data_IF_080931528621
#
_entry.id   IF_080931528621
#
_cell.length_a   1.000
_cell.length_b   1.000
_cell.length_c   1.000
_cell.angle_alpha   90.00
_cell.angle_beta   90.00
_cell.angle_gamma   90.00
#
_symmetry.space_group_name_H-M   'P 1'
#
loop_
_entity.id
_entity.type
_entity.pdbx_description
1 polymer ?
#
# COMPACT_ATOMS: atom_id res chain seq x y z
N UNK A 1 2.22 11.03 11.24
CA UNK A 1 1.03 10.38 9.97
C UNK A 1 1.62 9.12 9.33
N UNK A 2 0.83 8.61 9.04
CA UNK A 2 1.49 6.69 8.71
C UNK A 2 1.38 7.71 6.58
N UNK A 3 2.14 7.80 5.81
CA UNK A 3 2.29 7.99 4.82
C UNK A 3 2.21 6.48 3.55
N UNK A 4 1.05 6.06 2.80
CA UNK A 4 1.10 4.72 2.62
C UNK A 4 1.48 5.55 0.85
N UNK A 5 2.81 4.33 0.15
CA UNK A 5 3.22 4.49 -1.07
C UNK A 5 2.91 2.92 -1.60
N UNK A 6 2.74 3.20 -2.83
CA UNK A 6 2.26 1.62 -3.72
C UNK A 6 3.53 1.57 -5.12
N UNK A 7 3.79 1.00 -4.37
CA UNK A 7 5.09 0.32 -6.10
C UNK A 7 4.64 -0.65 -6.94
N UNK A 8 4.61 -0.96 -7.98
CA UNK A 8 5.23 -1.78 -8.70
C UNK A 8 6.76 -2.02 -9.79
N UNK A 9 6.73 -3.85 -9.70
CA UNK A 9 7.67 -4.33 -9.96
C UNK A 9 7.93 -3.91 -11.32
N UNK A 10 8.80 -3.29 -12.10
CA UNK A 10 9.18 -3.44 -13.04
C UNK A 10 10.76 -3.30 -13.82
N UNK A 11 10.76 -3.99 -14.34
CA UNK A 11 12.13 -4.49 -15.00
C UNK A 11 13.46 -4.96 -13.77
N UNK A 12 12.86 -5.27 -13.18
CA UNK A 12 13.32 -5.62 -11.54
C UNK A 12 13.50 -4.92 -10.39
N UNK A 13 12.86 -3.80 -11.17
CA UNK A 13 12.71 -2.36 -9.76
C UNK A 13 11.22 -1.85 -9.53
N UNK A 14 11.53 -1.55 -8.19
CA UNK A 14 10.37 -1.27 -7.74
C UNK A 14 9.80 0.22 -8.21
N UNK A 15 9.07 0.84 -9.04
CA UNK A 15 8.45 2.28 -9.07
C UNK A 15 7.01 2.43 -8.88
N UNK A 16 7.02 3.87 -8.72
CA UNK A 16 6.14 4.28 -8.52
C UNK A 16 5.15 4.75 -9.74
N UNK A 17 3.71 4.36 -10.00
CA UNK A 17 3.19 4.93 -11.33
C UNK A 17 1.91 5.31 -10.66
N UNK A 18 1.82 6.51 -11.06
CA UNK A 18 1.09 7.63 -10.44
C UNK A 18 -0.42 7.40 -10.42
N UNK A 19 -0.38 6.37 -11.60
CA UNK A 19 -2.49 6.08 -11.78
C UNK A 19 -2.48 4.81 -10.95
N UNK A 20 -1.99 3.81 -11.23
CA UNK A 20 -1.88 2.99 -10.32
C UNK A 20 -2.21 2.89 -8.44
N UNK A 21 -0.88 4.22 -8.38
CA UNK A 21 -0.91 4.58 -7.05
C UNK A 21 -1.70 5.11 -6.42
N UNK A 22 -2.45 6.51 -7.22
CA UNK A 22 -3.98 6.23 -7.00
C UNK A 22 -4.71 5.79 -6.81
N UNK A 23 -5.33 4.85 -7.70
CA UNK A 23 -6.73 3.60 -7.66
C UNK A 23 -6.16 3.06 -6.79
N UNK A 24 -5.08 2.74 -5.98
CA UNK A 24 -4.55 1.62 -4.93
C UNK A 24 -5.19 2.56 -3.45
N UNK A 25 -4.59 4.29 -3.48
CA UNK A 25 -4.96 4.74 -2.55
C UNK A 25 -6.53 4.38 -2.17
N UNK A 26 -7.47 4.91 -3.14
CA UNK A 26 -8.83 4.73 -3.34
C UNK A 26 -9.13 3.49 -2.94
N UNK A 27 -8.46 2.48 -2.88
CA UNK A 27 -9.34 1.37 -1.98
C UNK A 27 -8.72 0.68 -0.76
N UNK A 28 -7.19 1.11 -0.88
CA UNK A 28 -6.83 1.15 0.57
C UNK A 28 -8.28 2.33 1.85
N UNK A 29 -8.53 3.50 1.15
CA UNK A 29 -9.85 4.01 1.68
C UNK A 29 -10.64 3.13 2.26
N UNK A 30 -11.39 2.30 0.54
CA UNK A 30 -12.22 1.48 1.22
C UNK A 30 -12.29 0.02 1.77
N UNK A 31 -10.73 -0.08 1.74
CA UNK A 31 -10.42 -1.49 2.94
C UNK A 31 -10.53 -0.84 4.38
N UNK A 32 -9.83 0.16 4.65
CA UNK A 32 -10.49 1.36 6.13
C UNK A 32 -11.72 0.71 6.70
N UNK A 33 -12.89 1.42 5.81
CA UNK A 33 -14.26 1.24 5.88
C UNK A 33 -14.73 0.22 6.14
N UNK A 34 -14.47 -1.02 5.18
CA UNK A 34 -15.00 -2.37 5.08
C UNK A 34 -14.75 -3.32 6.40
N UNK A 35 -13.44 -3.09 6.63
CA UNK A 35 -13.28 -3.67 7.86
C UNK A 35 -13.32 -3.03 9.20
N UNK A 36 -13.78 -1.84 9.33
CA UNK A 36 -13.52 -1.04 10.19
C UNK A 36 -12.30 -0.36 10.80
N UNK A 37 -11.61 -0.33 10.22
CA UNK A 37 -9.92 -0.34 10.78
C UNK A 37 -9.78 0.86 11.58
N UNK A 38 -9.48 0.43 12.91
CA UNK A 38 -9.16 1.30 14.08
C UNK A 38 -7.56 1.67 14.29
N UNK A 39 -6.52 0.71 13.96
CA UNK A 39 -5.26 0.71 14.24
C UNK A 39 -4.89 0.75 12.60
N UNK A 40 -3.68 1.55 12.74
CA UNK A 40 -3.04 1.58 11.36
C UNK A 40 -2.54 0.31 10.93
N UNK A 41 -1.90 -0.15 12.15
CA UNK A 41 -1.57 -1.67 11.69
C UNK A 41 -1.81 -2.19 10.94
N UNK A 42 -3.55 -2.46 11.18
CA UNK A 42 -4.32 -3.58 10.66
C UNK A 42 -4.30 -3.15 9.21
N UNK A 43 -3.94 -1.80 8.95
CA UNK A 43 -3.67 -1.24 7.17
C UNK A 43 -2.61 -2.42 6.66
N UNK A 44 -1.69 -2.70 7.31
CA UNK A 44 -0.84 -3.40 6.77
C UNK A 44 -0.92 -4.93 6.29
N UNK A 45 -2.43 -5.35 6.31
CA UNK A 45 -3.32 -6.95 5.60
C UNK A 45 -3.53 -6.45 4.31
N UNK A 46 -3.63 -5.13 4.10
CA UNK A 46 -3.91 -4.51 2.83
C UNK A 46 -3.69 -5.57 1.99
N UNK A 47 -4.36 -5.97 0.91
CA UNK A 47 -3.72 -6.89 -0.03
C UNK A 47 -4.74 -6.31 -1.51
N UNK A 48 -5.25 -5.50 -1.82
CA UNK A 48 -6.38 -5.49 -2.80
C UNK A 48 -5.52 -5.19 -3.92
N UNK A 49 -6.15 -5.63 -5.18
CA UNK A 49 -4.96 -5.22 -6.29
C UNK A 49 -3.75 -6.07 -6.55
N UNK A 50 -3.41 -6.90 -5.77
CA UNK A 50 -2.51 -7.16 -5.58
C UNK A 50 -1.10 -6.97 -4.60
N UNK A 51 -1.20 -5.44 -4.33
CA UNK A 51 -0.19 -4.77 -3.25
C UNK A 51 -0.68 -5.68 -1.84
N UNK A 52 0.50 -5.71 -1.53
CA UNK A 52 1.22 -6.26 -0.11
C UNK A 52 2.40 -5.71 0.47
N UNK A 53 2.05 -5.22 1.81
CA UNK A 53 3.05 -4.76 2.51
C UNK A 53 4.42 -5.16 2.72
N UNK A 54 5.02 -4.34 2.19
CA UNK A 54 6.90 -4.67 2.28
C UNK A 54 7.39 -4.30 3.28
N UNK A 55 7.53 -4.62 3.93
CA UNK A 55 8.64 -4.38 5.25
C UNK A 55 10.28 -4.19 4.93
N UNK A 56 10.70 -4.34 4.28
CA UNK A 56 11.75 -4.13 3.19
C UNK A 56 12.04 -2.54 2.86
N UNK A 57 11.00 -2.56 2.24
CA UNK A 57 10.97 -0.86 2.17
C UNK A 57 10.30 0.06 2.63
N UNK A 58 9.61 -0.22 3.43
CA UNK A 58 8.91 0.50 4.43
C UNK A 58 9.74 1.64 5.66
N UNK A 59 9.25 2.40 6.05
CA UNK A 59 10.01 3.00 7.74
C UNK A 59 8.97 3.45 8.33
N UNK A 60 9.44 3.77 9.68
CA UNK A 60 8.04 3.77 10.61
C UNK A 60 7.24 4.96 10.10
N UNK A 61 7.03 5.68 9.27
CA UNK A 61 6.40 6.70 8.59
C UNK A 61 5.96 6.51 7.39
N UNK A 62 6.30 5.76 6.79
CA UNK A 62 6.36 5.66 5.10
C UNK A 62 6.03 4.19 4.94
N UNK A 63 4.96 3.96 4.79
CA UNK A 63 4.40 1.64 4.69
C UNK A 63 4.73 2.00 3.26
N UNK A 64 5.19 0.36 2.71
CA UNK A 64 5.61 0.72 1.31
C UNK A 64 4.85 -0.80 1.01
N UNK A 65 3.71 -0.79 -0.41
CA UNK A 65 3.12 -1.64 -0.63
C UNK A 65 3.05 -2.27 -1.70
N UNK A 66 4.17 -3.41 -1.87
CA UNK A 66 4.17 -3.74 -3.52
C UNK A 66 2.90 -4.13 -4.03
N UNK A 67 3.95 -4.49 -5.58
CA UNK A 67 2.72 -5.54 -6.22
C UNK A 67 3.88 -5.78 -7.34
N UNK A 68 3.87 -6.97 -7.49
CA UNK A 68 4.57 -7.95 -8.91
C UNK A 68 4.10 -7.93 -9.90
#
# INVERSE_FOLDING_TARGET
>A
MITPEFRDLKNGKYKIIQFFAKKARGLMVRYAIDYSISKPEDLKNFDYDGYAFNSELSHSDNWVFSRN
#
